data_IF_155198672832
#
_entry.id   IF_155198672832
#
_cell.length_a   1.000
_cell.length_b   1.000
_cell.length_c   1.000
_cell.angle_alpha   90.00
_cell.angle_beta   90.00
_cell.angle_gamma   90.00
#
_symmetry.space_group_name_H-M   'P 1'
#
loop_
_entity.id
_entity.type
_entity.pdbx_description
1 polymer ?
#
# COMPACT_ATOMS: atom_id res chain seq x y z
N UNK A 1 -13.45 38.18 -20.71
CA UNK A 1 -13.24 37.11 -20.76
C UNK A 1 -11.55 37.20 -20.44
N UNK A 2 -11.29 36.27 -19.52
CA UNK A 2 -10.64 35.84 -19.11
C UNK A 2 -10.17 34.54 -19.95
N UNK A 3 -8.94 33.92 -20.72
CA UNK A 3 -8.40 33.09 -20.88
C UNK A 3 -8.39 32.35 -20.19
N UNK A 4 -8.64 30.65 -19.87
CA UNK A 4 -8.46 29.63 -18.55
C UNK A 4 -6.69 29.47 -19.08
N UNK A 5 -6.19 29.80 -17.86
CA UNK A 5 -4.82 29.11 -17.76
C UNK A 5 -4.45 27.96 -18.08
N UNK A 6 -3.31 27.76 -19.67
CA UNK A 6 -3.39 26.55 -20.15
C UNK A 6 -2.50 25.78 -18.17
N UNK A 7 -3.01 24.44 -18.30
CA UNK A 7 -2.98 23.25 -17.81
C UNK A 7 -1.14 22.78 -17.85
N UNK A 8 -0.69 22.99 -16.59
CA UNK A 8 1.10 22.65 -17.21
C UNK A 8 0.99 20.87 -17.05
N UNK A 9 1.00 20.54 -18.53
CA UNK A 9 1.86 19.13 -18.80
C UNK A 9 2.97 18.73 -18.08
N UNK A 10 2.61 17.72 -16.87
CA UNK A 10 3.73 17.31 -16.64
C UNK A 10 5.05 16.79 -17.31
N UNK A 11 6.30 17.43 -16.44
CA UNK A 11 7.16 17.72 -17.42
C UNK A 11 7.80 15.99 -17.94
N UNK A 12 8.63 15.66 -19.07
CA UNK A 12 8.38 14.40 -19.35
C UNK A 12 9.55 14.16 -18.26
N UNK A 13 9.67 13.01 -17.74
CA UNK A 13 10.18 12.33 -16.53
C UNK A 13 11.52 12.34 -17.12
N UNK A 14 12.59 12.18 -17.15
CA UNK A 14 13.92 12.27 -17.59
C UNK A 14 14.50 10.71 -16.99
N UNK A 15 14.44 9.82 -18.10
CA UNK A 15 15.37 8.36 -17.96
C UNK A 15 16.79 8.88 -17.54
N UNK A 16 16.83 8.12 -15.96
CA UNK A 16 18.16 8.21 -15.63
C UNK A 16 19.05 6.81 -16.06
N UNK A 17 19.94 7.30 -17.13
CA UNK A 17 20.61 6.01 -17.51
C UNK A 17 21.94 5.73 -16.13
N UNK A 18 21.22 5.39 -15.22
CA UNK A 18 21.84 4.55 -13.79
C UNK A 18 20.69 3.24 -13.21
N UNK A 19 21.13 2.31 -12.88
CA UNK A 19 20.50 1.18 -12.15
C UNK A 19 20.85 1.41 -10.82
N UNK A 20 19.93 0.92 -9.74
CA UNK A 20 19.39 0.72 -8.74
C UNK A 20 19.53 -0.55 -8.17
N UNK A 21 20.38 -1.20 -7.01
CA UNK A 21 19.98 -2.54 -6.55
C UNK A 21 19.89 -2.36 -5.26
N UNK A 22 18.63 -3.24 -5.04
CA UNK A 22 17.69 -3.92 -3.74
C UNK A 22 18.80 -5.41 -3.58
N UNK A 23 19.74 -5.25 -2.32
CA UNK A 23 20.29 -6.15 -2.06
C UNK A 23 20.27 -6.43 -0.29
N UNK A 24 19.86 -7.82 -0.62
CA UNK A 24 19.04 -8.26 1.03
C UNK A 24 19.78 -9.92 1.00
N UNK A 25 20.09 -9.81 2.45
CA UNK A 25 19.94 -11.64 2.76
C UNK A 25 18.76 -12.57 3.00
N UNK A 26 17.24 -11.48 3.02
CA UNK A 26 16.46 -12.11 3.11
C UNK A 26 15.51 -11.58 1.94
N UNK A 27 14.29 -11.23 1.70
CA UNK A 27 13.09 -10.70 0.79
C UNK A 27 13.70 -9.50 0.08
N UNK A 28 14.41 -8.65 0.80
CA UNK A 28 15.00 -7.18 -0.10
C UNK A 28 13.47 -6.71 0.12
N UNK A 29 12.55 -6.73 0.40
CA UNK A 29 11.23 -5.87 0.92
C UNK A 29 11.46 -4.75 1.46
N UNK A 30 12.61 -4.36 2.26
CA UNK A 30 12.79 -3.51 3.09
C UNK A 30 13.70 -2.78 2.36
N UNK A 31 14.61 -3.05 1.74
CA UNK A 31 15.33 -2.19 0.94
C UNK A 31 14.96 -1.20 -0.32
N UNK A 32 14.07 -2.59 -0.88
CA UNK A 32 13.30 -1.91 -1.95
C UNK A 32 12.59 -0.83 -1.74
N UNK A 33 11.68 -0.71 -0.42
CA UNK A 33 10.70 0.28 0.00
C UNK A 33 11.28 1.32 0.51
N UNK A 34 12.33 1.38 1.20
CA UNK A 34 13.20 2.24 1.56
C UNK A 34 13.65 3.42 0.51
N UNK A 35 14.06 2.46 -0.51
CA UNK A 35 15.19 3.32 -1.61
C UNK A 35 14.29 3.61 -2.91
N UNK A 36 12.67 3.17 -2.59
CA UNK A 36 11.82 4.05 -3.30
C UNK A 36 11.33 4.91 -3.23
N UNK A 37 11.03 5.31 -1.71
CA UNK A 37 10.65 6.44 -1.11
C UNK A 37 11.50 7.40 -1.30
N UNK A 38 13.24 6.80 -0.87
CA UNK A 38 14.09 8.14 -1.19
C UNK A 38 14.03 8.41 -2.43
N UNK A 39 13.83 7.52 -3.79
CA UNK A 39 14.42 7.82 -4.99
C UNK A 39 12.84 8.82 -5.70
N UNK A 40 12.09 8.27 -4.41
CA UNK A 40 10.60 9.49 -5.16
C UNK A 40 10.17 11.10 -5.19
N UNK A 41 11.71 11.30 -4.10
CA UNK A 41 11.89 12.94 -4.40
C UNK A 41 13.00 13.06 -5.88
N UNK A 42 13.05 12.31 -6.69
CA UNK A 42 14.08 12.83 -7.34
C UNK A 42 12.73 12.65 -8.76
N UNK A 43 12.71 13.47 -9.66
CA UNK A 43 11.89 13.53 -10.64
C UNK A 43 12.87 13.01 -11.93
N UNK A 44 13.46 11.76 -11.61
CA UNK A 44 14.07 10.89 -13.00
C UNK A 44 13.27 9.33 -12.42
N UNK A 45 13.71 8.10 -13.62
CA UNK A 45 13.28 7.25 -13.82
C UNK A 45 14.77 6.41 -13.68
N UNK A 46 14.69 5.19 -13.09
CA UNK A 46 15.72 4.43 -12.19
C UNK A 46 15.71 3.01 -13.06
N UNK A 47 16.73 2.26 -13.79
CA UNK A 47 16.36 0.77 -13.77
C UNK A 47 16.91 0.02 -12.27
N UNK A 48 15.43 -0.89 -11.83
CA UNK A 48 15.58 -1.06 -10.52
C UNK A 48 15.72 -2.62 -10.86
N UNK A 49 16.91 -3.00 -9.82
CA UNK A 49 17.09 -4.55 -9.87
C UNK A 49 17.23 -5.00 -8.48
N UNK A 50 16.26 -6.22 -8.08
CA UNK A 50 16.09 -6.80 -6.89
C UNK A 50 17.20 -7.66 -6.58
N UNK A 51 18.67 -8.09 -5.39
CA UNK A 51 18.81 -9.16 -5.23
C UNK A 51 18.36 -9.89 -3.79
N UNK A 52 17.85 -10.67 -3.90
CA UNK A 52 17.01 -11.17 -2.37
C UNK A 52 17.89 -12.32 -2.34
N UNK A 53 18.06 -12.97 -1.22
CA UNK A 53 18.51 -14.10 -0.65
C UNK A 53 20.07 -14.17 -1.07
N UNK A 54 20.67 -13.26 -0.96
CA UNK A 54 22.40 -12.99 -0.85
C UNK A 54 22.43 -13.40 0.35
N UNK A 55 22.53 -14.96 1.05
CA UNK A 55 22.68 -15.57 2.42
C UNK A 55 24.04 -16.63 2.40
N UNK A 56 24.77 -16.17 1.08
CA UNK A 56 26.69 -17.15 0.89
C UNK A 56 27.60 -16.07 0.37
N UNK A 57 28.55 -16.32 0.32
CA UNK A 57 29.51 -15.65 -0.02
C UNK A 57 29.83 -15.61 -1.71
N UNK A 58 29.37 -17.00 -2.21
CA UNK A 58 29.40 -17.16 -3.84
C UNK A 58 28.25 -16.37 -4.14
N UNK A 59 26.92 -15.68 -4.19
CA UNK A 59 26.26 -14.91 -3.78
C UNK A 59 26.53 -13.78 -4.29
N UNK A 60 26.90 -13.58 -3.04
CA UNK A 60 27.74 -12.07 -2.75
C UNK A 60 28.57 -11.22 -4.10
N UNK A 61 29.16 -12.33 -4.56
CA UNK A 61 30.39 -12.27 -5.46
C UNK A 61 29.34 -12.10 -6.73
N UNK A 62 28.62 -13.01 -7.03
CA UNK A 62 28.08 -12.79 -8.17
C UNK A 62 27.12 -11.40 -8.13
N UNK A 63 26.43 -11.10 -7.26
CA UNK A 63 25.93 -9.69 -6.85
C UNK A 63 26.99 -8.75 -7.03
N UNK A 64 28.07 -8.35 -6.66
CA UNK A 64 29.21 -7.86 -6.67
C UNK A 64 29.35 -7.87 -8.59
N UNK A 65 29.47 -8.75 -9.04
CA UNK A 65 29.73 -8.81 -10.47
C UNK A 65 28.68 -8.22 -10.90
N UNK A 66 27.05 -8.38 -10.94
CA UNK A 66 26.31 -7.77 -11.79
C UNK A 66 26.05 -6.45 -11.59
N UNK A 67 26.68 -5.45 -10.46
CA UNK A 67 26.54 -4.55 -9.67
C UNK A 67 28.34 -3.65 -11.10
N UNK A 68 29.00 -4.23 -11.03
CA UNK A 68 29.73 -3.74 -11.37
C UNK A 68 29.77 -3.83 -13.16
N UNK A 69 28.86 -4.72 -13.76
CA UNK A 69 28.71 -5.24 -15.01
C UNK A 69 27.87 -3.81 -15.38
N UNK A 70 26.51 -3.23 -14.58
CA UNK A 70 25.64 -2.07 -14.15
C UNK A 70 26.68 -1.16 -14.82
N UNK A 71 27.52 -0.69 -13.84
CA UNK A 71 28.52 0.24 -14.02
C UNK A 71 29.46 0.19 -15.14
N UNK A 72 29.90 -0.48 -16.14
CA UNK A 72 29.94 -0.87 -17.27
C UNK A 72 29.40 -0.64 -18.78
N UNK A 73 27.90 -0.37 -18.63
CA UNK A 73 26.49 -0.65 -19.22
C UNK A 73 26.32 1.02 -19.11
N UNK A 74 25.97 0.80 -17.93
CA UNK A 74 25.36 2.82 -17.50
C UNK A 74 26.28 3.89 -17.80
N UNK A 75 27.71 3.72 -17.22
CA UNK A 75 28.86 4.95 -17.08
C UNK A 75 28.56 5.78 -16.02
N UNK A 76 27.81 5.08 -15.20
CA UNK A 76 28.02 5.62 -13.72
C UNK A 76 27.63 4.97 -12.97
N UNK A 77 28.01 5.44 -11.52
CA UNK A 77 28.48 4.45 -10.71
C UNK A 77 26.69 4.13 -9.89
N UNK A 78 26.51 3.06 -10.15
CA UNK A 78 24.91 1.86 -9.78
C UNK A 78 24.91 2.97 -8.16
N UNK A 79 23.80 2.78 -8.40
CA UNK A 79 23.49 2.44 -6.32
C UNK A 79 22.81 1.19 -5.90
N UNK A 80 23.29 1.33 -4.48
CA UNK A 80 23.14 0.11 -4.24
C UNK A 80 22.50 0.23 -2.62
N UNK A 81 21.56 -0.16 -2.52
CA UNK A 81 20.71 -0.12 -1.01
C UNK A 81 20.75 -1.43 -0.39
N UNK A 82 21.19 -1.58 0.47
CA UNK A 82 21.55 -2.96 1.31
C UNK A 82 20.85 -3.01 2.59
N UNK A 83 20.67 -4.27 2.98
CA UNK A 83 20.00 -4.73 4.39
C UNK A 83 20.64 -6.35 4.42
N UNK A 84 21.78 -6.13 4.44
CA UNK A 84 22.53 -7.51 4.84
C UNK A 84 23.09 -7.49 6.31
N UNK A 85 22.75 -8.56 7.27
CA UNK A 85 23.10 -8.28 8.52
C UNK A 85 24.23 -9.23 8.69
N UNK A 86 24.91 -9.71 8.02
CA UNK A 86 25.90 -10.55 7.95
C UNK A 86 27.13 -9.50 7.49
N UNK A 87 28.01 -8.98 8.27
CA UNK A 87 29.02 -8.03 8.22
C UNK A 87 30.02 -8.60 6.83
N UNK A 88 30.60 -9.99 6.93
CA UNK A 88 31.35 -10.74 5.53
C UNK A 88 30.24 -10.42 4.52
N UNK A 89 29.22 -10.70 4.06
CA UNK A 89 28.15 -10.55 2.78
C UNK A 89 28.47 -8.87 2.41
N UNK A 90 27.90 -8.11 3.28
CA UNK A 90 28.20 -6.65 3.16
C UNK A 90 29.88 -6.22 2.79
N UNK A 91 30.52 -6.76 3.28
CA UNK A 91 32.09 -6.40 3.00
C UNK A 91 32.18 -6.75 1.38
N UNK A 92 31.68 -7.94 0.76
CA UNK A 92 31.96 -8.35 -0.07
C UNK A 92 30.91 -7.17 -1.22
N UNK A 93 29.61 -7.65 -1.27
CA UNK A 93 29.20 -6.08 -1.67
C UNK A 93 29.79 -4.99 -1.45
N UNK A 94 30.16 -4.33 -0.63
CA UNK A 94 31.16 -3.02 -0.98
C UNK A 94 31.89 -2.76 -1.75
N UNK A 95 33.04 -3.96 -2.44
CA UNK A 95 33.88 -3.96 -3.16
C UNK A 95 33.24 -3.56 -4.49
N UNK A 96 31.70 -3.90 -4.53
CA UNK A 96 31.52 -3.10 -5.68
C UNK A 96 31.89 -1.57 -6.26
N UNK A 97 31.71 -1.70 -7.40
CA UNK A 97 32.22 -0.07 -8.26
C UNK A 97 30.85 0.21 -7.90
N UNK A 98 29.96 1.46 -7.01
CA UNK A 98 28.61 1.73 -6.33
C UNK A 98 28.34 2.66 -5.77
N UNK A 99 27.50 3.40 -5.75
CA UNK A 99 27.27 4.38 -4.14
C UNK A 99 26.66 3.77 -2.98
N UNK A 100 26.92 2.89 -2.17
CA UNK A 100 26.62 1.94 -1.18
C UNK A 100 25.69 2.95 -0.21
N UNK A 101 24.19 2.28 0.18
CA UNK A 101 23.72 3.38 1.30
C UNK A 101 22.95 1.57 1.77
N UNK A 102 24.15 1.04 3.17
CA UNK A 102 23.82 0.22 3.94
C UNK A 102 22.53 0.70 4.76
N UNK A 103 21.43 0.44 4.74
CA UNK A 103 20.20 0.86 5.83
C UNK A 103 21.11 0.21 6.88
N UNK A 104 21.27 -1.32 7.28
CA UNK A 104 21.86 -1.98 8.94
C UNK A 104 22.49 -1.10 9.83
N UNK A 105 23.65 -0.89 9.03
CA UNK A 105 24.62 -0.24 9.53
C UNK A 105 24.65 1.39 9.84
N UNK A 106 23.92 2.29 8.66
CA UNK A 106 23.52 3.62 9.11
C UNK A 106 22.63 3.71 10.55
N UNK A 107 21.45 2.82 10.67
CA UNK A 107 20.91 2.97 11.62
C UNK A 107 21.00 2.01 12.82
N UNK A 108 21.34 0.42 13.02
CA UNK A 108 21.39 -0.17 13.61
C UNK A 108 22.81 -0.01 14.64
N UNK A 109 23.72 0.75 14.52
CA UNK A 109 24.98 0.94 14.81
C UNK A 109 24.47 2.22 15.80
N UNK A 110 24.23 3.54 15.78
CA UNK A 110 23.62 4.57 16.50
C UNK A 110 22.79 3.47 17.33
N UNK A 111 22.06 2.73 17.04
CA UNK A 111 20.82 1.94 18.38
C UNK A 111 21.46 1.44 19.08
N UNK A 112 22.45 0.29 18.80
CA UNK A 112 23.20 -0.28 19.55
C UNK A 112 24.12 0.76 20.32
N UNK A 113 24.60 1.64 20.13
CA UNK A 113 25.45 2.92 21.28
C UNK A 113 24.72 3.43 22.35
N UNK A 114 23.41 3.79 21.61
CA UNK A 114 22.00 4.09 22.30
C UNK A 114 21.50 3.26 23.45
N UNK A 115 21.13 2.04 23.32
CA UNK A 115 20.73 0.84 23.45
C UNK A 115 21.53 0.34 24.89
N UNK A 116 22.86 0.50 24.26
CA UNK A 116 24.07 -0.23 25.18
C UNK A 116 23.84 -1.49 24.84
N UNK A 117 23.51 -1.93 24.04
CA UNK A 117 23.23 -3.20 23.52
C UNK A 117 23.51 -3.83 21.83
N UNK A 118 24.27 -4.99 22.02
CA UNK A 118 24.57 -5.56 20.39
C UNK A 118 23.24 -6.30 19.91
N UNK A 119 23.02 -5.59 18.46
CA UNK A 119 21.95 -6.12 17.98
C UNK A 119 22.16 -7.75 17.69
N UNK A 120 21.19 -8.85 17.17
CA UNK A 120 21.10 -9.96 17.18
C UNK A 120 21.97 -10.61 15.84
N UNK A 121 21.84 -10.06 14.80
CA UNK A 121 22.40 -10.26 13.54
C UNK A 121 21.31 -10.83 12.84
N UNK A 122 19.99 -11.26 13.40
CA UNK A 122 19.45 -12.40 12.70
C UNK A 122 18.17 -12.32 11.54
N UNK A 123 18.74 -12.69 10.41
CA UNK A 123 17.91 -12.32 9.30
C UNK A 123 16.70 -13.27 9.83
N UNK A 124 15.86 -12.16 8.79
CA UNK A 124 14.57 -12.66 8.80
C UNK A 124 13.70 -11.97 10.23
N UNK A 125 14.00 -11.70 11.08
CA UNK A 125 13.81 -11.81 12.28
C UNK A 125 12.14 -11.05 12.67
N UNK A 126 11.94 -9.87 11.68
CA UNK A 126 10.72 -9.39 11.48
C UNK A 126 9.71 -9.92 10.52
N UNK A 127 9.75 -10.82 10.07
CA UNK A 127 9.50 -12.33 9.67
C UNK A 127 9.24 -13.17 10.11
N UNK A 128 9.61 -13.70 11.20
CA UNK A 128 9.97 -14.78 12.22
C UNK A 128 8.56 -14.88 12.78
N UNK A 129 7.25 -14.87 12.32
CA UNK A 129 6.14 -14.53 13.08
C UNK A 129 4.96 -16.01 12.53
N UNK A 130 5.73 -16.92 12.06
CA UNK A 130 4.23 -18.09 11.70
C UNK A 130 3.92 -18.72 12.55
N UNK A 131 4.11 -18.97 13.86
CA UNK A 131 3.38 -19.18 14.99
C UNK A 131 3.23 -17.73 15.91
N UNK A 132 2.96 -16.28 15.52
CA UNK A 132 2.57 -15.70 16.43
C UNK A 132 1.29 -15.36 16.66
N UNK A 133 0.65 -15.08 17.59
CA UNK A 133 -0.91 -14.62 17.35
C UNK A 133 -1.01 -13.72 16.30
N UNK A 134 0.20 -12.88 16.42
CA UNK A 134 -0.13 -11.40 15.91
C UNK A 134 -0.24 -12.06 14.02
N UNK A 135 0.36 -13.11 13.93
CA UNK A 135 0.14 -13.54 12.46
C UNK A 135 -1.03 -14.33 12.17
N UNK A 136 -1.49 -15.38 12.93
CA UNK A 136 -3.06 -15.82 13.19
C UNK A 136 -4.13 -14.85 12.77
N UNK A 137 -4.38 -13.30 14.29
CA UNK A 137 -5.00 -12.49 13.73
C UNK A 137 -4.91 -12.05 12.40
N UNK A 138 -3.81 -12.04 11.91
CA UNK A 138 -3.51 -11.06 10.33
C UNK A 138 -4.26 -12.44 9.24
N UNK A 139 -4.21 -13.68 9.16
CA UNK A 139 -5.17 -14.43 8.40
C UNK A 139 -6.53 -14.49 8.63
N UNK A 140 -6.78 -14.39 9.99
CA UNK A 140 -7.86 -14.15 10.27
C UNK A 140 -9.08 -13.03 9.75
N UNK A 141 -8.13 -11.95 9.99
CA UNK A 141 -8.79 -11.10 9.21
C UNK A 141 -8.74 -10.77 7.76
N UNK A 142 -8.14 -11.08 6.90
CA UNK A 142 -7.56 -11.49 5.60
C UNK A 142 -8.92 -12.79 5.21
N UNK A 143 -9.02 -13.47 5.86
CA UNK A 143 -10.24 -14.49 5.74
C UNK A 143 -11.57 -13.73 5.97
N UNK A 144 -11.57 -13.05 7.24
CA UNK A 144 -12.58 -11.96 7.27
C UNK A 144 -13.54 -11.22 5.69
N UNK A 145 -12.23 -10.56 5.91
CA UNK A 145 -12.82 -9.35 4.91
C UNK A 145 -12.70 -10.37 3.07
N UNK A 146 -12.10 -11.08 2.85
CA UNK A 146 -12.60 -11.75 1.68
C UNK A 146 -14.24 -12.33 2.07
N UNK A 147 -14.54 -13.21 3.01
CA UNK A 147 -15.72 -13.50 3.33
C UNK A 147 -16.65 -12.62 3.34
N UNK A 148 -16.28 -11.23 3.21
CA UNK A 148 -17.21 -10.05 3.51
C UNK A 148 -17.17 -8.69 2.18
N UNK A 149 -16.61 -9.58 1.06
CA UNK A 149 -16.60 -8.24 0.09
C UNK A 149 -17.75 -8.46 -0.74
N UNK A 150 -18.26 -6.99 -1.46
CA UNK A 150 -19.13 -7.16 -1.88
C UNK A 150 -20.43 -7.28 -1.67
N UNK A 151 -20.39 -7.38 -0.08
CA UNK A 151 -21.82 -7.40 0.55
C UNK A 151 -22.35 -9.12 0.66
N UNK A 152 -21.34 -10.25 0.11
CA UNK A 152 -21.71 -11.70 -0.29
C UNK A 152 -22.23 -12.14 1.41
N UNK A 153 -21.65 -11.50 2.29
CA UNK A 153 -22.46 -11.87 3.45
C UNK A 153 -22.59 -10.71 4.48
N UNK A 154 -23.55 -10.43 5.17
CA UNK A 154 -24.09 -9.65 5.96
C UNK A 154 -24.47 -10.57 7.56
N UNK A 155 -23.34 -11.90 7.09
CA UNK A 155 -23.28 -12.62 8.81
C UNK A 155 -22.22 -12.11 9.13
N UNK A 156 -22.24 -12.03 10.56
CA UNK A 156 -21.16 -11.69 11.49
C UNK A 156 -20.51 -9.96 11.68
N UNK A 157 -21.04 -9.30 11.04
CA UNK A 157 -20.18 -8.06 10.87
C UNK A 157 -20.17 -7.49 12.00
N UNK A 158 -20.63 -8.32 13.34
CA UNK A 158 -20.67 -7.70 14.63
C UNK A 158 -18.82 -7.90 15.30
N UNK A 159 -18.01 -8.65 14.16
CA UNK A 159 -16.59 -9.45 13.98
C UNK A 159 -15.72 -8.19 13.44
N UNK A 160 -16.52 -7.43 12.47
CA UNK A 160 -15.97 -6.50 11.92
C UNK A 160 -15.04 -5.63 12.96
N UNK A 161 -13.94 -4.79 12.64
CA UNK A 161 -13.39 -3.36 13.30
C UNK A 161 -13.80 -2.59 12.51
N UNK A 162 -14.00 -2.39 11.38
CA UNK A 162 -14.67 -1.16 10.45
C UNK A 162 -15.26 -2.15 8.83
N UNK A 163 -16.16 -1.55 8.92
CA UNK A 163 -17.53 -1.73 7.41
C UNK A 163 -17.19 -0.34 6.46
N UNK A 164 -16.56 -0.58 5.65
CA UNK A 164 -16.45 0.11 4.03
C UNK A 164 -17.51 0.35 3.69
N UNK A 165 -18.27 1.50 3.43
CA UNK A 165 -19.38 1.61 3.08
C UNK A 165 -19.01 2.36 1.34
N UNK A 166 -20.22 2.76 -0.03
CA UNK A 166 -20.05 3.49 -0.94
C UNK A 166 -20.25 2.62 -2.21
N UNK A 167 -19.84 3.84 -3.42
CA UNK A 167 -20.54 3.44 -4.79
C UNK A 167 -19.76 2.00 -5.01
N UNK A 168 -19.80 1.24 -5.79
CA UNK A 168 -19.17 0.40 -6.36
C UNK A 168 -18.06 1.04 -7.21
N UNK A 169 -16.54 0.22 -7.21
CA UNK A 169 -15.37 0.68 -7.41
C UNK A 169 -14.94 1.95 -6.95
N UNK A 170 -15.35 2.84 -5.92
CA UNK A 170 -14.72 3.72 -4.61
C UNK A 170 -13.01 3.14 -4.24
N UNK A 171 -12.69 1.98 -4.38
CA UNK A 171 -11.76 1.39 -3.79
C UNK A 171 -11.74 0.61 -2.20
N UNK A 172 -13.27 0.17 -1.60
CA UNK A 172 -13.31 -0.40 -0.72
C UNK A 172 -12.67 -1.87 -0.81
N UNK A 173 -12.33 -2.87 -1.58
CA UNK A 173 -12.43 -3.82 -1.67
C UNK A 173 -10.22 -3.82 -1.47
N UNK A 174 -9.39 -2.99 -2.45
CA UNK A 174 -8.26 -2.64 -2.58
C UNK A 174 -7.93 -2.31 -0.60
N UNK A 175 -9.03 -1.74 -0.20
CA UNK A 175 -8.53 -0.85 1.52
C UNK A 175 -8.89 -2.34 2.13
N UNK A 176 -10.00 -2.94 2.22
CA UNK A 176 -10.12 -4.02 2.97
C UNK A 176 -9.25 -4.84 3.13
N UNK A 177 -8.53 -5.15 2.24
CA UNK A 177 -7.66 -5.82 2.39
C UNK A 177 -6.13 -5.99 2.26
N UNK A 178 -5.89 -4.42 2.01
CA UNK A 178 -4.87 -3.72 2.53
C UNK A 178 -4.87 -3.81 4.27
N UNK A 179 -5.95 -3.64 4.82
CA UNK A 179 -6.22 -2.75 6.05
C UNK A 179 -5.97 -4.74 6.66
N UNK A 180 -6.05 -5.30 6.01
CA UNK A 180 -6.09 -6.73 6.92
C UNK A 180 -5.13 -7.23 6.85
N UNK A 181 -4.34 -7.22 5.50
CA UNK A 181 -2.87 -7.90 5.38
C UNK A 181 -1.72 -7.54 6.03
N UNK A 182 -1.66 -5.67 6.16
CA UNK A 182 -1.13 -5.08 7.39
C UNK A 182 -0.91 -4.64 8.09
N UNK A 183 -2.21 -4.85 8.93
CA UNK A 183 -2.40 -4.45 9.93
C UNK A 183 -3.26 -5.36 10.92
N UNK A 184 -3.82 -6.25 10.03
CA UNK A 184 -4.84 -7.79 10.43
C UNK A 184 -6.30 -6.88 11.38
N UNK A 185 -6.32 -6.20 10.72
CA UNK A 185 -8.32 -5.15 10.61
C UNK A 185 -9.34 -5.77 10.09
N UNK A 186 -10.12 -6.80 10.85
CA UNK A 186 -11.21 -7.23 10.01
C UNK A 186 -11.83 -6.19 9.70
N UNK A 187 -11.84 -6.24 8.03
CA UNK A 187 -12.49 -5.03 7.64
C UNK A 187 -13.70 -5.38 6.50
N UNK A 188 -14.90 -5.55 6.60
CA UNK A 188 -16.55 -6.13 6.05
C UNK A 188 -15.94 -4.40 4.45
N UNK A 189 -16.47 -5.02 2.95
CA UNK A 189 -17.29 -4.10 2.59
C UNK A 189 -18.21 -4.73 1.73
N UNK A 190 -19.11 -3.50 2.00
CA UNK A 190 -20.56 -3.08 1.27
C UNK A 190 -20.81 -2.15 0.81
N UNK A 191 -21.08 -2.46 -0.67
CA UNK A 191 -21.65 -1.61 -2.33
C UNK A 191 -22.57 -0.85 -1.77
N UNK A 192 -23.02 0.48 -1.87
CA UNK A 192 -24.33 0.95 -1.68
C UNK A 192 -24.41 0.61 -3.38
N UNK A 193 -26.09 0.09 -3.39
CA UNK A 193 -26.88 0.00 -4.90
C UNK A 193 -27.84 0.73 -5.22
N UNK A 194 -28.58 1.11 -5.84
CA UNK A 194 -29.49 1.81 -6.17
C UNK A 194 -31.15 1.96 -4.85
N UNK A 195 -31.31 0.26 -4.51
CA UNK A 195 -31.98 0.20 -3.50
C UNK A 195 -31.83 0.57 -2.72
N UNK A 196 -30.45 0.57 -1.82
CA UNK A 196 -30.04 1.09 -0.54
C UNK A 196 -30.80 2.98 -0.53
N UNK A 197 -30.66 3.29 -2.02
CA UNK A 197 -30.73 4.97 -2.14
C UNK A 197 -31.85 5.33 -2.31
N UNK A 198 -33.25 4.33 -2.89
CA UNK A 198 -34.96 4.49 -2.91
C UNK A 198 -35.02 4.14 -1.44
N UNK A 199 -34.47 3.59 -0.45
CA UNK A 199 -35.00 3.60 0.72
C UNK A 199 -34.76 4.21 1.88
N UNK A 200 -34.08 5.55 1.83
CA UNK A 200 -33.73 6.75 2.08
C UNK A 200 -33.52 6.26 3.40
N UNK A 201 -32.84 5.28 4.24
CA UNK A 201 -32.28 5.07 5.16
C UNK A 201 -30.87 3.93 4.88
N UNK A 202 -30.09 3.92 6.02
CA UNK A 202 -28.86 3.03 5.79
C UNK A 202 -29.80 1.43 5.89
N UNK A 203 -29.04 0.52 5.12
CA UNK A 203 -29.60 -0.62 5.17
C UNK A 203 -29.42 -1.47 6.18
N UNK A 204 -30.59 -1.97 6.37
CA UNK A 204 -31.00 -2.68 7.88
C UNK A 204 -29.46 -3.53 9.03
N UNK A 205 -28.71 -4.42 7.97
CA UNK A 205 -27.72 -5.29 8.29
C UNK A 205 -26.86 -4.00 8.86
N UNK A 206 -26.57 -2.89 8.77
CA UNK A 206 -25.59 -1.76 8.68
C UNK A 206 -25.88 -1.27 10.17
N UNK A 207 -27.25 -0.86 10.40
CA UNK A 207 -27.65 -0.06 11.32
C UNK A 207 -27.22 0.15 13.01
N UNK A 208 -27.27 -1.29 13.27
CA UNK A 208 -26.36 -1.92 14.87
C UNK A 208 -24.99 -1.70 14.88
N UNK A 209 -24.53 -1.77 13.44
CA UNK A 209 -22.82 -1.49 13.25
C UNK A 209 -22.65 0.21 13.29
N UNK A 210 -23.35 1.27 13.09
CA UNK A 210 -23.11 2.52 12.72
C UNK A 210 -21.48 2.87 13.20
N UNK A 211 -21.08 2.69 14.38
CA UNK A 211 -20.19 3.43 14.70
C UNK A 211 -18.40 2.81 14.36
N UNK A 212 -18.96 1.56 13.44
CA UNK A 212 -18.10 0.72 12.56
C UNK A 212 -17.78 1.54 11.32
N UNK A 213 -19.12 2.07 10.73
CA UNK A 213 -18.78 2.45 9.36
C UNK A 213 -18.08 3.60 9.08
N UNK A 214 -16.89 3.23 7.44
CA UNK A 214 -16.37 4.37 7.36
C UNK A 214 -16.57 4.50 5.73
N UNK A 215 -17.29 5.26 5.48
CA UNK A 215 -17.57 5.83 3.94
C UNK A 215 -15.79 5.77 3.13
N UNK A 216 -16.41 5.33 1.48
CA UNK A 216 -15.52 5.89 0.87
C UNK A 216 -16.38 5.89 -0.38
N UNK A 217 -15.72 7.56 -1.06
CA UNK A 217 -16.38 8.16 -1.92
C UNK A 217 -15.16 8.19 -3.47
N UNK A 218 -15.93 8.92 -4.68
CA UNK A 218 -14.77 8.89 -5.64
C UNK A 218 -15.27 10.15 -6.59
N UNK A 219 -14.33 10.70 -7.24
CA UNK A 219 -14.56 12.00 -8.31
C UNK A 219 -15.82 11.25 -9.48
N UNK A 220 -16.63 11.69 -9.91
CA UNK A 220 -17.43 11.13 -10.64
C UNK A 220 -16.86 10.69 -12.13
N UNK A 221 -16.34 11.39 -12.46
CA UNK A 221 -15.37 11.32 -13.74
C UNK A 221 -13.99 10.60 -13.76
N UNK A 222 -13.99 10.26 -12.60
CA UNK A 222 -12.51 9.10 -12.42
C UNK A 222 -13.63 7.65 -12.19
N UNK A 223 -14.70 7.63 -11.74
CA UNK A 223 -15.62 6.44 -11.32
C UNK A 223 -16.00 5.96 -12.53
N UNK A 224 -16.15 6.87 -13.43
CA UNK A 224 -16.85 6.99 -15.15
C UNK A 224 -15.49 5.89 -15.85
N UNK A 225 -14.42 6.19 -15.59
CA UNK A 225 -13.46 5.57 -16.63
C UNK A 225 -13.03 4.09 -15.97
N UNK A 226 -12.88 4.35 -14.25
CA UNK A 226 -12.68 3.17 -13.68
C UNK A 226 -13.95 1.86 -14.12
N UNK A 227 -14.88 2.31 -14.48
CA UNK A 227 -16.43 1.78 -14.82
C UNK A 227 -16.13 0.91 -16.29
N UNK A 228 -16.10 2.05 -17.47
CA UNK A 228 -15.40 1.62 -18.41
C UNK A 228 -14.48 0.55 -19.03
N UNK A 229 -13.29 0.85 -17.97
CA UNK A 229 -12.50 -0.05 -18.03
C UNK A 229 -13.10 -1.87 -17.88
N UNK A 230 -13.90 -2.00 -17.06
CA UNK A 230 -14.66 -2.63 -16.93
C UNK A 230 -15.74 -3.59 -18.02
N UNK A 231 -16.46 -2.35 -17.98
CA UNK A 231 -18.01 -2.73 -19.11
C UNK A 231 -17.76 -1.46 -20.12
N UNK A 232 -17.36 -1.08 -20.75
CA UNK A 232 -17.21 0.13 -21.79
C UNK A 232 -18.79 0.59 -22.14
N UNK A 233 -19.26 1.56 -22.43
CA UNK A 233 -20.58 2.15 -23.16
C UNK A 233 -21.46 2.11 -22.36
N UNK A 234 -21.48 1.23 -21.00
CA UNK A 234 -22.54 0.49 -20.23
C UNK A 234 -23.49 2.01 -19.59
N UNK A 235 -24.56 1.56 -19.36
CA UNK A 235 -25.66 2.72 -18.24
C UNK A 235 -24.47 2.78 -16.75
N UNK A 236 -24.06 1.29 -16.41
CA UNK A 236 -23.34 2.11 -15.39
C UNK A 236 -22.01 2.53 -15.28
N UNK A 237 -21.22 2.30 -16.26
CA UNK A 237 -20.17 3.23 -16.47
C UNK A 237 -20.53 4.50 -17.03
N UNK A 238 -21.54 5.13 -17.16
CA UNK A 238 -22.14 7.00 -17.87
C UNK A 238 -21.85 7.65 -16.77
N UNK A 239 -21.37 8.91 -17.34
CA UNK A 239 -21.20 9.82 -16.21
C UNK A 239 -22.33 10.44 -15.19
N UNK A 240 -23.04 10.64 -15.95
CA UNK A 240 -25.05 11.10 -15.52
C UNK A 240 -24.90 9.78 -14.05
N UNK A 241 -25.02 8.59 -14.18
CA UNK A 241 -25.30 7.37 -13.65
C UNK A 241 -24.41 7.46 -12.09
N UNK A 242 -22.54 7.42 -12.81
CA UNK A 242 -21.54 8.03 -11.31
C UNK A 242 -22.13 9.04 -10.70
N UNK A 243 -22.65 10.07 -11.49
CA UNK A 243 -22.56 10.94 -10.48
C UNK A 243 -24.20 10.98 -9.63
N UNK A 244 -24.90 10.06 -10.47
CA UNK A 244 -25.98 10.36 -9.62
C UNK A 244 -25.87 9.22 -8.23
N UNK A 245 -25.21 7.72 -8.47
CA UNK A 245 -24.73 7.28 -7.11
C UNK A 245 -24.16 8.01 -6.25
N UNK A 246 -22.71 8.74 -6.85
CA UNK A 246 -22.22 9.02 -5.78
C UNK A 246 -22.69 10.17 -5.04
N UNK A 247 -23.64 10.93 -5.33
CA UNK A 247 -24.37 12.07 -4.39
C UNK A 247 -25.25 11.36 -3.75
N UNK A 248 -26.17 10.19 -4.27
CA UNK A 248 -26.97 9.57 -3.67
C UNK A 248 -26.28 9.00 -1.72
N UNK A 249 -25.21 8.32 -2.52
CA UNK A 249 -24.07 8.09 -1.02
C UNK A 249 -23.79 8.89 -0.26
N UNK A 250 -23.40 9.97 -0.91
CA UNK A 250 -23.20 10.86 0.31
C UNK A 250 -23.94 11.91 0.64
N UNK A 251 -25.17 11.76 0.20
CA UNK A 251 -26.50 12.23 0.85
C UNK A 251 -26.74 11.53 2.32
N UNK A 252 -26.85 10.02 1.96
CA UNK A 252 -27.28 8.94 2.75
C UNK A 252 -25.59 9.13 4.13
N UNK A 253 -24.41 8.89 3.43
CA UNK A 253 -23.86 9.40 4.83
C UNK A 253 -23.65 10.42 5.41
N UNK A 254 -23.77 11.33 5.05
CA UNK A 254 -24.32 12.95 5.64
C UNK A 254 -25.30 12.73 6.34
N UNK A 255 -26.46 12.23 5.72
CA UNK A 255 -27.61 11.88 7.03
C UNK A 255 -27.05 11.20 8.26
N UNK A 256 -26.92 10.12 7.91
CA UNK A 256 -26.51 9.22 9.39
C UNK A 256 -25.19 9.47 9.78
N UNK A 257 -24.64 10.75 9.68
CA UNK A 257 -23.70 11.05 10.25
C UNK A 257 -22.50 10.13 10.51
N UNK A 258 -22.32 9.83 9.14
CA UNK A 258 -20.98 8.30 9.07
C UNK A 258 -19.62 9.25 7.85
N UNK A 259 -18.59 8.74 8.64
CA UNK A 259 -17.25 9.87 8.41
C UNK A 259 -17.54 8.91 7.00
N UNK A 260 -16.71 9.72 6.07
CA UNK A 260 -16.26 9.52 4.95
C UNK A 260 -14.81 10.07 4.00
N UNK A 261 -14.45 9.76 3.31
CA UNK A 261 -13.15 10.38 2.20
C UNK A 261 -13.14 10.06 0.87
N UNK A 262 -12.96 11.21 -0.06
CA UNK A 262 -12.28 10.55 -1.16
C UNK A 262 -11.32 10.30 -1.59
N UNK A 263 -11.27 9.13 -2.36
CA UNK A 263 -10.67 7.70 -2.87
C UNK A 263 -9.94 8.45 -4.02
N UNK A 264 -10.14 9.59 -4.56
CA UNK A 264 -9.67 9.74 -6.21
C UNK A 264 -8.10 9.99 -6.16
N UNK A 265 -8.05 10.96 -5.58
CA UNK A 265 -6.26 11.42 -5.55
C UNK A 265 -5.51 10.85 -4.35
N UNK A 266 -5.81 9.47 -3.79
CA UNK A 266 -5.52 9.05 -2.47
C UNK A 266 -5.07 7.64 -2.84
N UNK A 267 -3.53 7.48 -2.31
CA UNK A 267 -3.33 6.05 -2.34
C UNK A 267 -4.01 4.80 -0.94
N UNK A 268 -4.09 4.18 -2.00
CA UNK A 268 -4.95 2.75 -0.41
C UNK A 268 -4.12 2.95 1.19
N UNK A 269 -2.78 3.11 1.18
CA UNK A 269 -1.97 3.44 2.22
C UNK A 269 -2.30 4.82 2.74
N UNK A 270 -2.57 5.91 2.63
CA UNK A 270 -2.97 7.16 2.79
C UNK A 270 -4.48 6.84 3.29
N UNK A 271 -5.48 5.85 3.15
CA UNK A 271 -6.44 5.78 2.88
C UNK A 271 -7.02 5.00 3.87
N UNK A 272 -5.82 3.93 4.23
CA UNK A 272 -5.88 2.93 5.61
C UNK A 272 -5.43 3.51 6.63
N UNK A 273 -4.22 4.71 6.82
CA UNK A 273 -4.01 5.62 7.54
C UNK A 273 -5.07 6.45 8.21
N UNK A 274 -5.71 7.19 7.12
CA UNK A 274 -6.84 7.80 8.14
C UNK A 274 -7.93 6.77 8.49
N UNK A 275 -8.35 5.50 7.76
CA UNK A 275 -9.50 5.02 8.23
C UNK A 275 -8.89 4.28 9.80
N UNK A 276 -7.34 3.94 10.22
CA UNK A 276 -7.04 3.35 11.33
C UNK A 276 -6.89 4.62 12.36
N UNK A 277 -6.97 5.57 12.13
CA UNK A 277 -6.89 7.02 13.19
C UNK A 277 -8.17 7.09 13.39
N UNK A 278 -8.63 6.67 13.00
CA UNK A 278 -10.69 7.38 12.90
C UNK A 278 -11.33 5.91 14.02
N UNK A 279 -11.17 4.44 13.31
CA UNK A 279 -11.24 3.50 14.20
C UNK A 279 -10.21 3.52 15.63
N UNK A 280 -10.72 3.68 16.48
CA UNK A 280 -10.17 2.82 17.64
C UNK A 280 -10.46 1.25 17.73
N UNK A 281 -9.28 0.53 17.32
CA UNK A 281 -9.64 -0.54 17.45
C UNK A 281 -9.47 -1.24 18.88
N UNK A 282 -10.49 -1.91 19.29
CA UNK A 282 -10.71 -2.70 20.47
C UNK A 282 -9.10 -2.95 21.11
N UNK A 283 -8.32 -2.72 21.54
CA UNK A 283 -6.91 -2.99 21.82
C UNK A 283 -7.59 -4.72 22.25
N UNK A 284 -6.85 -5.51 21.96
CA UNK A 284 -6.94 -6.82 21.79
C UNK A 284 -5.66 -7.47 22.40
#
# INVERSE_FOLDING_TARGET
MLDPMPIPHPSPVLAANRTVFFVSDGTGITAETFGHSVLSQFELRFKQIRLPFIDTLDKAHDATRKINEAYQVDGKLPIVFSTLVKSELSSVIRQAKAMHMDLFQTFVEPLEQELEMKSTHTIGRSHNTADSEEYRNRIEAINFSLAHDDGQSNKNLSEADVILVGVSRSGKTPTSLYLAMQFGIKAANYPLIPEDFERDKLPSGLVMHKKKIFGLTIAAERLSEVRNERRPGSKYASLENCRYEINEAEKMMRREGIRWMSSTAKSIEEIAATILQEIKPETR
#
